data_IF_001470595452
#
_entry.id   IF_001470595452
#
_cell.length_a   1.000
_cell.length_b   1.000
_cell.length_c   1.000
_cell.angle_alpha   90.00
_cell.angle_beta   90.00
_cell.angle_gamma   90.00
#
_symmetry.space_group_name_H-M   'P 1'
#
loop_
_entity.id
_entity.type
_entity.pdbx_description
1 polymer ?
#
# COMPACT_ATOMS: atom_id res chain seq x y z
N UNK A 1 -6.58 -0.14 27.74
CA UNK A 1 -6.87 0.99 27.00
C UNK A 1 -5.68 1.13 25.70
N UNK A 2 -5.95 0.69 24.87
CA UNK A 2 -5.00 0.81 23.45
C UNK A 2 -4.96 2.12 22.92
N UNK A 3 -3.56 2.41 22.36
CA UNK A 3 -3.59 3.73 21.99
C UNK A 3 -3.19 3.13 20.18
N UNK A 4 -3.79 4.00 20.03
CA UNK A 4 -3.99 4.16 18.15
C UNK A 4 -2.91 5.01 17.72
N UNK A 5 -1.60 4.69 17.22
CA UNK A 5 -0.73 5.31 16.75
C UNK A 5 -0.98 5.69 15.26
N UNK A 6 -0.99 7.33 14.84
CA UNK A 6 -1.60 7.71 13.99
C UNK A 6 0.22 8.65 13.33
N UNK A 7 0.81 8.21 12.25
CA UNK A 7 1.84 9.05 11.85
C UNK A 7 1.26 10.17 10.57
N UNK A 8 1.66 11.49 10.67
CA UNK A 8 0.70 12.33 9.96
C UNK A 8 2.10 13.34 9.03
N UNK A 9 2.34 12.97 7.71
CA UNK A 9 2.80 14.04 7.11
C UNK A 9 2.87 14.48 6.00
N UNK A 10 2.78 15.88 5.40
CA UNK A 10 2.38 16.76 4.54
C UNK A 10 3.05 16.70 3.26
N UNK A 11 2.24 16.53 2.45
CA UNK A 11 2.72 16.59 1.02
C UNK A 11 2.29 17.65 0.50
N UNK A 12 1.54 18.00 0.85
CA UNK A 12 0.90 19.82 0.40
C UNK A 12 0.18 20.27 0.92
N UNK A 13 0.04 21.75 1.35
CA UNK A 13 -1.31 21.71 2.26
C UNK A 13 -1.98 21.79 1.94
N UNK A 14 -2.63 20.89 3.08
CA UNK A 14 -4.16 20.59 3.12
C UNK A 14 -4.42 19.10 2.68
N UNK A 15 -3.60 18.34 2.42
CA UNK A 15 -3.82 16.88 1.87
C UNK A 15 -2.88 16.09 2.69
N UNK A 16 -2.73 14.82 3.37
CA UNK A 16 -2.13 14.03 3.91
C UNK A 16 -3.09 12.45 3.74
N UNK A 17 -2.03 11.63 3.84
CA UNK A 17 -1.95 10.27 3.09
C UNK A 17 -1.85 9.44 4.57
N UNK A 18 -2.83 8.54 4.67
CA UNK A 18 -2.44 7.77 6.09
C UNK A 18 -2.76 6.18 5.49
N UNK A 19 -1.74 5.27 5.96
CA UNK A 19 -2.19 3.83 5.62
C UNK A 19 -2.44 3.06 6.87
N UNK A 20 -3.27 1.80 6.31
CA UNK A 20 -3.87 1.35 7.44
C UNK A 20 -3.83 -0.38 7.21
N UNK A 21 -3.11 -0.66 8.12
CA UNK A 21 -2.86 -2.36 7.69
C UNK A 21 -4.36 -2.63 8.32
N UNK A 22 -4.46 -4.00 7.59
CA UNK A 22 -5.66 -4.78 7.48
C UNK A 22 -5.11 -6.43 7.56
N UNK A 23 -5.21 -6.93 8.64
CA UNK A 23 -4.66 -8.30 9.02
C UNK A 23 -5.98 -9.26 8.65
N UNK A 24 -6.91 -9.44 8.28
CA UNK A 24 -7.48 -10.04 7.62
C UNK A 24 -7.07 -10.84 6.38
N UNK A 25 -6.21 -12.36 5.82
CA UNK A 25 -5.98 -12.23 4.69
C UNK A 25 -6.76 -12.49 3.68
N UNK A 26 -6.83 -11.44 2.51
CA UNK A 26 -7.58 -11.44 0.98
C UNK A 26 -6.69 -11.49 -0.15
N UNK A 27 -7.24 -12.21 -0.87
CA UNK A 27 -6.70 -12.17 -2.47
C UNK A 27 -6.37 -10.92 -2.74
N UNK A 28 -5.97 -10.49 -4.05
CA UNK A 28 -5.44 -9.00 -4.30
C UNK A 28 -6.74 -8.05 -4.74
N UNK A 29 -7.39 -8.84 -5.35
CA UNK A 29 -8.60 -7.86 -5.96
C UNK A 29 -9.77 -7.69 -4.87
N UNK A 30 -10.19 -8.54 -4.01
CA UNK A 30 -10.48 -8.85 -2.47
C UNK A 30 -9.85 -7.57 -1.35
N UNK A 31 -8.94 -7.37 -1.44
CA UNK A 31 -8.19 -6.49 -0.21
C UNK A 31 -8.67 -5.30 -1.20
N UNK A 32 -8.29 -4.76 -2.40
CA UNK A 32 -8.39 -3.76 -3.36
C UNK A 32 -10.17 -3.63 -2.79
N UNK A 33 -10.85 -4.41 -3.50
CA UNK A 33 -12.17 -4.01 -3.09
C UNK A 33 -12.81 -3.52 -2.17
N UNK A 34 -12.13 -4.01 -0.91
CA UNK A 34 -12.39 -3.93 0.29
C UNK A 34 -11.63 -2.31 0.93
N UNK A 35 -10.74 -2.09 0.52
CA UNK A 35 -9.82 -0.43 0.44
C UNK A 35 -10.80 0.66 -0.24
N UNK A 36 -11.22 0.24 -1.11
CA UNK A 36 -12.61 0.97 -1.89
C UNK A 36 -13.59 1.01 -1.07
N UNK A 37 -14.04 0.05 -0.69
CA UNK A 37 -14.97 -0.32 0.01
C UNK A 37 -15.18 0.87 1.49
N UNK A 38 -13.92 0.66 1.90
CA UNK A 38 -13.99 1.26 3.70
C UNK A 38 -12.94 2.31 3.67
N UNK A 39 -12.33 2.59 2.89
CA UNK A 39 -10.55 3.74 2.31
C UNK A 39 -11.05 4.30 0.94
N UNK A 40 -9.88 4.65 0.84
CA UNK A 40 -9.53 5.42 -0.71
C UNK A 40 -9.26 4.06 -1.71
N UNK A 41 -7.85 3.43 -1.36
CA UNK A 41 -7.97 2.35 -2.19
C UNK A 41 -6.36 1.64 -1.64
N UNK A 42 -6.11 0.86 -2.19
CA UNK A 42 -4.90 -0.58 -1.91
C UNK A 42 -3.71 0.82 -1.89
N UNK A 43 -2.68 0.55 -0.59
CA UNK A 43 -1.70 1.50 -0.67
C UNK A 43 -0.63 2.04 -2.01
N UNK A 44 -0.57 2.79 -2.36
CA UNK A 44 0.65 3.36 -3.22
C UNK A 44 1.94 3.94 -2.34
N UNK A 45 2.97 3.58 -3.20
CA UNK A 45 4.00 3.67 -2.30
C UNK A 45 5.07 4.51 -3.46
N UNK A 46 5.01 6.21 -3.28
CA UNK A 46 5.47 7.32 -4.24
C UNK A 46 7.46 7.45 -3.98
N UNK A 47 7.44 7.13 -2.80
CA UNK A 47 8.99 7.28 -2.18
C UNK A 47 9.23 6.55 -1.29
N UNK A 48 10.46 6.36 -0.82
CA UNK A 48 11.24 5.72 0.17
C UNK A 48 10.62 6.50 1.92
N UNK A 49 10.10 7.46 1.81
CA UNK A 49 9.40 7.85 3.43
C UNK A 49 8.12 7.28 3.30
N UNK A 50 7.63 6.94 2.42
CA UNK A 50 6.33 6.14 2.26
C UNK A 50 6.17 4.74 2.82
N UNK A 51 7.75 4.18 1.72
CA UNK A 51 8.16 2.92 2.22
C UNK A 51 8.42 2.52 3.55
N UNK A 52 9.07 2.98 4.51
CA UNK A 52 9.46 3.37 6.09
C UNK A 52 8.10 3.23 6.75
N UNK A 53 7.49 4.32 6.07
CA UNK A 53 5.93 4.27 7.15
C UNK A 53 5.38 3.19 6.83
N UNK A 54 5.48 2.06 5.89
CA UNK A 54 4.93 0.70 5.51
C UNK A 54 5.67 0.51 6.72
N UNK A 55 7.06 0.12 6.59
CA UNK A 55 8.00 -0.92 7.10
C UNK A 55 7.44 -0.59 9.07
N UNK A 56 7.35 0.57 9.22
CA UNK A 56 6.94 0.81 10.74
C UNK A 56 5.64 0.49 10.95
N UNK A 57 4.70 0.64 10.13
CA UNK A 57 3.04 0.26 10.53
C UNK A 57 3.10 -1.40 10.48
N UNK A 58 3.87 -2.14 9.91
CA UNK A 58 3.11 -3.71 9.75
C UNK A 58 4.51 -4.56 10.65
N UNK A 59 3.99 -5.70 10.84
CA UNK A 59 4.75 -6.57 11.83
C UNK A 59 5.88 -6.91 10.42
N UNK A 60 7.49 -7.23 11.09
CA UNK A 60 8.54 -7.36 10.60
C UNK A 60 8.22 -9.00 9.52
N UNK A 61 7.33 -9.57 9.95
CA UNK A 61 7.55 -10.79 9.58
C UNK A 61 6.49 -11.36 8.31
N UNK A 62 5.78 -10.20 8.24
CA UNK A 62 4.47 -9.73 7.33
C UNK A 62 5.21 -9.53 5.57
N UNK A 63 4.10 -10.22 4.71
CA UNK A 63 4.21 -9.89 3.69
C UNK A 63 2.66 -9.45 3.08
N UNK A 64 2.75 -8.18 2.72
CA UNK A 64 1.42 -7.44 2.61
C UNK A 64 1.41 -6.75 0.94
N UNK A 65 -0.37 -6.91 0.54
CA UNK A 65 -0.78 -6.74 -0.54
C UNK A 65 -0.52 -4.82 -0.84
N UNK A 66 0.07 -4.52 -1.92
CA UNK A 66 -0.26 -3.08 -1.87
C UNK A 66 -0.83 -2.35 -3.70
N UNK A 67 -0.87 -1.36 -3.37
CA UNK A 67 -1.74 -0.75 -4.77
C UNK A 67 -1.16 -1.28 -5.80
N UNK A 68 -0.02 -1.63 -6.22
CA UNK A 68 1.30 -2.06 -7.66
C UNK A 68 0.68 -2.83 -8.13
N UNK A 69 0.26 -3.39 -9.46
CA UNK A 69 0.01 -4.41 -10.29
C UNK A 69 0.93 -3.94 -11.80
N UNK A 70 0.91 -5.08 -12.58
CA UNK A 70 1.43 -5.51 -13.43
C UNK A 70 1.24 -4.80 -14.88
N UNK A 71 -0.44 -4.68 -14.74
CA UNK A 71 -0.81 -3.78 -16.39
C UNK A 71 -0.26 -2.42 -16.37
N UNK A 72 0.61 -2.65 -17.16
CA UNK A 72 1.38 -1.04 -17.58
C UNK A 72 2.34 -0.91 -16.03
N UNK A 73 2.95 -1.34 -14.69
CA UNK A 73 2.97 -1.15 -13.88
C UNK A 73 2.56 0.13 -12.92
N UNK A 74 1.24 0.04 -13.05
CA UNK A 74 0.31 1.45 -12.37
C UNK A 74 0.12 1.24 -11.15
N UNK A 75 -0.23 2.30 -10.44
CA UNK A 75 -0.55 1.89 -9.17
C UNK A 75 -1.86 2.01 -9.31
N UNK A 76 -2.70 1.80 -8.30
CA UNK A 76 -4.28 1.27 -8.75
C UNK A 76 -5.04 2.78 -7.76
N UNK A 77 -4.42 3.25 -7.78
CA UNK A 77 -5.22 4.92 -7.12
C UNK A 77 -5.08 5.99 -8.47
N UNK A 78 -4.44 5.29 -9.59
CA UNK A 78 -3.96 6.50 -10.78
C UNK A 78 -2.95 7.07 -10.52
N UNK A 79 -2.02 6.98 -9.67
CA UNK A 79 -0.53 7.78 -9.16
C UNK A 79 0.34 7.21 -10.57
N UNK A 80 0.93 8.70 -10.87
CA UNK A 80 1.95 8.65 -11.91
C UNK A 80 3.66 8.07 -11.23
N UNK A 81 3.49 7.61 -10.28
CA UNK A 81 4.70 7.50 -9.58
C UNK A 81 5.51 6.51 -10.27
N UNK A 82 6.84 6.91 -10.45
CA UNK A 82 7.74 5.35 -10.94
C UNK A 82 8.63 4.63 -9.85
N UNK A 83 8.18 5.10 -8.67
CA UNK A 83 8.85 4.79 -7.46
C UNK A 83 8.75 3.25 -7.25
N UNK A 84 10.31 2.13 -7.25
CA UNK A 84 9.77 0.65 -7.60
C UNK A 84 11.50 0.48 -6.29
N UNK A 85 11.24 -0.35 -5.64
CA UNK A 85 11.92 -0.59 -4.52
C UNK A 85 12.03 -1.94 -4.63
N UNK A 86 12.04 -2.80 -5.60
CA UNK A 86 11.79 -4.36 -5.84
C UNK A 86 13.33 -5.03 -4.64
N UNK A 87 13.21 -5.88 -4.67
CA UNK A 87 13.51 -7.35 -3.52
C UNK A 87 14.97 -7.66 -4.68
N UNK A 88 15.65 -8.52 -4.41
CA UNK A 88 16.75 -8.92 -5.29
C UNK A 88 15.64 -10.11 -6.53
N UNK A 89 16.51 -10.11 -7.80
CA UNK A 89 15.76 -10.90 -8.80
C UNK A 89 14.45 -10.45 -9.19
N UNK A 90 13.48 -9.83 -8.11
CA UNK A 90 12.13 -8.97 -9.02
C UNK A 90 11.99 -8.19 -9.27
N UNK A 91 11.18 -8.02 -10.32
CA UNK A 91 9.94 -8.63 -10.55
C UNK A 91 10.18 -10.11 -11.55
N UNK A 92 9.91 -10.96 -10.82
CA UNK A 92 10.45 -12.44 -11.75
C UNK A 92 9.57 -13.00 -12.45
N UNK A 93 8.00 -12.82 -12.32
CA UNK A 93 6.92 -13.09 -13.20
C UNK A 93 6.92 -14.56 -13.00
N UNK A 94 7.25 -15.42 -11.95
CA UNK A 94 7.00 -16.88 -11.56
C UNK A 94 6.47 -17.72 -12.01
N UNK A 95 6.22 -18.88 -13.15
CA UNK A 95 5.49 -19.02 -13.73
C UNK A 95 4.49 -18.20 -14.82
N UNK A 96 4.52 -17.24 -14.80
CA UNK A 96 4.19 -16.59 -15.96
C UNK A 96 2.80 -15.89 -15.25
N UNK A 97 2.64 -15.87 -14.31
CA UNK A 97 0.88 -15.19 -13.63
C UNK A 97 1.23 -14.42 -12.17
N UNK A 98 2.41 -13.93 -12.32
CA UNK A 98 2.85 -13.14 -11.01
C UNK A 98 2.31 -11.37 -11.52
N UNK A 99 1.21 -10.88 -11.02
CA UNK A 99 1.12 -9.71 -11.52
C UNK A 99 0.36 -8.57 -11.02
N UNK A 100 0.43 -9.06 -9.22
CA UNK A 100 -0.03 -8.52 -8.14
C UNK A 100 1.10 -8.16 -6.97
N UNK A 101 1.59 -6.90 -6.80
CA UNK A 101 2.68 -6.54 -5.62
C UNK A 101 2.44 -6.93 -4.18
N UNK A 102 3.50 -7.15 -3.19
CA UNK A 102 3.05 -7.31 -1.88
C UNK A 102 4.51 -6.65 -1.35
N UNK A 103 4.57 -6.09 -0.49
CA UNK A 103 5.41 -5.41 0.21
C UNK A 103 6.17 -6.74 0.85
N UNK A 104 7.57 -6.71 0.92
CA UNK A 104 7.61 -7.43 2.18
C UNK A 104 8.81 -7.21 3.07
N UNK A 105 8.12 -7.25 4.41
CA UNK A 105 8.85 -6.37 5.63
C UNK A 105 9.51 -7.19 6.26
N UNK A 106 10.39 -8.34 6.13
CA UNK A 106 11.27 -9.59 5.89
C UNK A 106 12.76 -8.22 5.61
N UNK A 107 12.24 -7.64 4.28
CA UNK A 107 13.52 -7.14 3.49
C UNK A 107 12.81 -5.60 3.03
N UNK A 108 12.36 -5.32 4.58
CA UNK A 108 12.40 -3.19 5.06
C UNK A 108 11.43 -3.15 3.75
N UNK A 109 10.36 -3.28 3.35
CA UNK A 109 9.15 -3.06 2.40
C UNK A 109 9.54 -3.76 1.24
N UNK A 110 10.46 -3.77 0.91
CA UNK A 110 10.80 -4.15 -0.77
C UNK A 110 9.80 -5.23 -1.37
N UNK A 111 9.91 -4.57 -2.64
CA UNK A 111 8.58 -4.45 -3.33
C UNK A 111 8.87 -6.41 -4.12
N UNK A 112 7.91 -7.31 -3.45
CA UNK A 112 7.99 -9.10 -4.76
C UNK A 112 6.84 -8.64 -5.60
N UNK A 113 6.41 -9.67 -6.64
CA UNK A 113 5.38 -9.79 -7.27
C UNK A 113 4.97 -11.21 -7.15
N UNK A 114 3.51 -11.40 -7.00
CA UNK A 114 3.10 -12.51 -6.93
C UNK A 114 1.68 -12.96 -7.12
N UNK A 115 1.50 -14.25 -7.61
CA UNK A 115 -0.13 -14.16 -7.83
C UNK A 115 -1.35 -13.75 -7.03
N UNK A 116 -2.46 -12.94 -8.34
CA UNK A 116 -2.92 -12.40 -7.08
C UNK A 116 -4.23 -13.39 -6.46
N UNK A 117 -4.22 -14.19 -6.59
CA UNK A 117 -4.99 -15.29 -5.76
C UNK A 117 -4.56 -15.52 -4.52
N UNK A 118 -3.21 -15.61 -4.04
CA UNK A 118 -2.61 -15.49 -2.94
C UNK A 118 -3.29 -14.78 -2.20
N UNK A 119 -3.15 -15.69 -0.52
CA UNK A 119 -4.37 -14.74 0.63
C UNK A 119 -3.45 -14.27 1.13
N UNK A 120 -2.85 -12.61 1.73
CA UNK A 120 -2.01 -11.89 2.06
C UNK A 120 -3.03 -10.60 2.93
N UNK A 121 -2.05 -10.56 4.26
CA UNK A 121 -2.92 -8.94 4.45
C UNK A 121 -2.35 -7.92 3.46
N UNK A 122 -3.00 -7.03 3.89
CA UNK A 122 -2.98 -5.69 3.60
C UNK A 122 -3.14 -4.26 3.33
N UNK A 123 -2.34 -3.37 2.78
CA UNK A 123 -2.41 -1.91 3.52
C UNK A 123 -3.33 -1.04 2.33
N UNK A 124 -4.20 -0.79 3.16
CA UNK A 124 -5.17 0.67 2.24
C UNK A 124 -4.58 1.43 3.00
N UNK A 125 -4.76 2.94 2.09
CA UNK A 125 -4.95 4.02 2.24
C UNK A 125 -5.67 5.21 2.54
N UNK A 126 -6.00 6.10 3.03
CA UNK A 126 -7.18 7.20 2.97
C UNK A 126 -6.87 8.61 2.66
N UNK A 127 -7.30 9.10 1.99
CA UNK A 127 -6.87 11.04 1.84
C UNK A 127 -7.28 11.89 2.80
N UNK A 128 -7.18 12.37 3.41
CA UNK A 128 -7.74 13.49 4.39
C UNK A 128 -7.98 14.77 4.01
N UNK A 129 -8.85 15.20 3.60
CA UNK A 129 -8.60 16.63 2.70
C UNK A 129 -8.84 17.60 4.15
N UNK A 130 -8.35 18.69 4.54
CA UNK A 130 -8.93 19.59 5.35
C UNK A 130 -9.88 20.51 4.94
N UNK A 131 -11.17 20.43 5.15
CA UNK A 131 -12.60 21.39 5.15
C UNK A 131 -12.62 22.34 5.50
N UNK A 132 -11.83 23.59 4.48
CA UNK A 132 -11.55 24.48 5.22
C UNK A 132 -13.05 25.08 6.17
N UNK A 133 -13.27 25.30 6.77
CA UNK A 133 -14.65 26.46 7.32
C UNK A 133 -14.83 27.61 7.00
N UNK A 134 -16.12 27.16 5.60
CA UNK A 134 -16.56 28.48 5.63
C UNK A 134 -17.11 29.61 6.64
N UNK A 135 -16.56 30.65 7.47
CA UNK A 135 -16.65 31.70 8.18
C UNK A 135 -18.34 32.07 7.29
N UNK A 136 -19.00 32.05 8.11
CA UNK A 136 -20.29 33.02 7.95
C UNK A 136 -19.89 34.07 8.82
#
# INVERSE_FOLDING_TARGET
MSGRSHLCFLLSPGHWWTFIYITNPMSWLSAQSYCRAHYTDLASVSNMAENQKLDQLVPTAAKVWIGLFRDSWKWTDGSNSLFRYWAAIEPNNDKGNEVCVAANMEEYGKMEDWGCEWKKEFVCYTENKFKKKRKR
#
